data_IF_333129190346
#
_entry.id   IF_333129190346
#
_cell.length_a   1.000
_cell.length_b   1.000
_cell.length_c   1.000
_cell.angle_alpha   90.00
_cell.angle_beta   90.00
_cell.angle_gamma   90.00
#
_symmetry.space_group_name_H-M   'P 1'
#
loop_
_entity.id
_entity.type
_entity.pdbx_description
1 polymer ?
#
# COMPACT_ATOMS: atom_id res chain seq x y z
N UNK A 1 -6.68 -19.69 19.38
CA UNK A 1 -7.27 -18.56 20.16
C UNK A 1 -6.23 -17.46 20.10
N UNK A 2 -4.99 -17.63 20.36
CA UNK A 2 -3.86 -16.29 20.35
C UNK A 2 -4.03 -15.64 18.92
N UNK A 3 -4.77 -15.89 18.00
CA UNK A 3 -4.41 -14.95 16.33
C UNK A 3 -6.13 -14.46 16.38
N UNK A 4 -7.03 -14.76 17.55
CA UNK A 4 -8.38 -13.79 17.44
C UNK A 4 -8.05 -12.31 18.01
N UNK A 5 -7.14 -12.14 18.82
CA UNK A 5 -7.08 -11.05 19.60
C UNK A 5 -6.99 -9.82 18.15
N UNK A 6 -5.47 -10.10 17.57
CA UNK A 6 -4.71 -9.12 16.60
C UNK A 6 -5.92 -9.56 15.24
N UNK A 7 -6.53 -10.27 14.71
CA UNK A 7 -8.14 -9.90 13.90
C UNK A 7 -8.91 -9.28 14.54
N UNK A 8 -9.44 -9.14 15.49
CA UNK A 8 -10.30 -8.09 16.27
C UNK A 8 -9.41 -6.78 15.71
N UNK A 9 -8.59 -6.20 16.79
CA UNK A 9 -7.87 -4.78 16.39
C UNK A 9 -7.83 -4.93 15.11
N UNK A 10 -7.49 -5.47 14.01
CA UNK A 10 -7.57 -5.04 12.48
C UNK A 10 -8.99 -5.03 12.12
N UNK A 11 -10.28 -5.21 12.56
CA UNK A 11 -11.25 -5.48 12.40
C UNK A 11 -11.76 -4.01 13.13
N UNK A 12 -11.34 -4.01 13.95
CA UNK A 12 -11.97 -2.30 14.67
C UNK A 12 -11.24 -0.85 13.59
N UNK A 13 -10.24 -1.37 13.28
CA UNK A 13 -9.42 -0.80 12.55
C UNK A 13 -9.85 -0.14 10.92
N UNK A 14 -10.27 -1.24 10.68
CA UNK A 14 -11.30 -0.72 9.16
C UNK A 14 -12.64 -0.83 9.79
N UNK A 15 -13.14 -0.93 10.57
CA UNK A 15 -14.60 -0.64 10.78
C UNK A 15 -14.79 1.41 10.82
N UNK A 16 -13.93 1.90 11.20
CA UNK A 16 -13.72 3.58 11.75
C UNK A 16 -14.05 4.52 9.96
N UNK A 17 -13.25 4.43 9.49
CA UNK A 17 -13.84 4.76 7.92
C UNK A 17 -15.62 4.46 7.30
N UNK A 18 -15.96 2.83 7.45
CA UNK A 18 -16.89 2.66 7.63
C UNK A 18 -18.22 2.95 7.81
N UNK A 19 -18.22 3.55 9.46
CA UNK A 19 -18.93 3.93 9.92
C UNK A 19 -20.30 5.16 9.74
N UNK A 20 -19.54 6.19 9.21
CA UNK A 20 -20.16 7.02 8.13
C UNK A 20 -20.75 6.57 6.76
N UNK A 21 -20.10 5.66 6.41
CA UNK A 21 -20.94 5.07 5.01
C UNK A 21 -22.51 4.45 5.33
N UNK A 22 -21.94 3.74 5.98
CA UNK A 22 -23.81 2.45 6.52
C UNK A 22 -24.59 4.02 6.71
N UNK A 23 -24.30 5.05 7.88
CA UNK A 23 -25.37 5.96 8.51
C UNK A 23 -25.64 6.70 6.91
N UNK A 24 -24.94 7.08 5.85
CA UNK A 24 -25.36 7.90 5.02
C UNK A 24 -26.75 7.06 4.37
N UNK A 25 -26.10 5.66 4.23
CA UNK A 25 -27.39 4.33 3.89
C UNK A 25 -28.21 4.40 4.23
N UNK A 26 -28.26 4.39 5.63
CA UNK A 26 -29.50 4.28 6.69
C UNK A 26 -30.21 5.02 6.55
N UNK A 27 -30.06 6.03 6.94
CA UNK A 27 -30.34 7.88 7.08
C UNK A 27 -30.38 8.54 5.47
N UNK A 28 -30.41 7.89 4.51
CA UNK A 28 -30.27 8.75 3.46
C UNK A 28 -31.37 9.52 3.27
N UNK A 29 -32.54 9.31 3.21
CA UNK A 29 -33.43 10.43 2.83
C UNK A 29 -34.26 11.69 4.46
N UNK A 30 -33.34 11.12 5.45
CA UNK A 30 -33.01 12.08 6.55
C UNK A 30 -32.01 13.15 6.16
N UNK A 31 -30.89 12.30 5.60
CA UNK A 31 -30.10 13.66 5.17
C UNK A 31 -30.25 14.75 4.25
N UNK A 32 -30.66 13.90 3.18
CA UNK A 32 -30.57 14.26 2.18
C UNK A 32 -31.94 15.57 2.17
N UNK A 33 -32.79 15.68 2.79
CA UNK A 33 -33.96 16.22 3.30
C UNK A 33 -33.50 16.99 4.34
N UNK A 34 -33.05 17.39 5.30
CA UNK A 34 -32.81 17.84 6.81
C UNK A 34 -31.20 18.72 6.46
N UNK A 35 -30.19 17.49 5.95
CA UNK A 35 -28.51 18.00 6.47
C UNK A 35 -27.61 18.18 5.10
N UNK A 36 -28.51 18.22 4.06
CA UNK A 36 -27.89 18.79 2.77
C UNK A 36 -28.04 20.29 2.45
N UNK A 37 -26.85 20.66 2.95
CA UNK A 37 -26.99 22.05 2.68
C UNK A 37 -26.96 22.70 0.93
N UNK A 38 -26.84 21.59 -0.04
CA UNK A 38 -27.11 22.41 -1.33
C UNK A 38 -28.23 21.93 -1.97
N UNK A 39 -29.61 21.73 -1.25
CA UNK A 39 -30.62 21.16 -1.48
C UNK A 39 -31.39 22.08 -2.24
N UNK A 40 -31.42 22.76 -2.25
CA UNK A 40 -32.09 24.31 -3.32
C UNK A 40 -31.71 24.71 -4.42
N UNK A 41 -30.42 23.80 -4.70
CA UNK A 41 -29.34 23.53 -5.91
C UNK A 41 -29.36 22.13 -6.76
N UNK A 42 -30.76 22.17 -7.70
CA UNK A 42 -31.22 20.43 -7.81
C UNK A 42 -29.75 20.27 -8.93
N UNK A 43 -29.70 21.00 -9.52
CA UNK A 43 -28.67 20.97 -10.31
C UNK A 43 -27.16 20.52 -10.39
N UNK A 44 -27.17 20.86 -9.23
CA UNK A 44 -25.53 20.06 -8.85
C UNK A 44 -25.58 18.53 -8.06
N UNK A 45 -26.68 17.89 -7.95
CA UNK A 45 -27.12 16.76 -7.68
C UNK A 45 -26.27 16.21 -6.33
N UNK A 46 -26.60 16.79 -5.64
CA UNK A 46 -25.70 16.76 -4.20
C UNK A 46 -26.24 15.51 -3.39
N UNK A 47 -27.38 15.35 -3.40
CA UNK A 47 -28.11 14.09 -2.54
C UNK A 47 -27.24 14.20 -1.59
N UNK A 48 -27.41 14.65 -0.46
CA UNK A 48 -26.12 14.97 1.09
C UNK A 48 -24.67 14.23 0.80
N UNK A 49 -24.41 14.27 -0.23
CA UNK A 49 -22.88 13.98 -0.45
C UNK A 49 -21.94 15.13 0.54
N UNK A 50 -22.08 16.22 0.45
CA UNK A 50 -21.67 17.35 1.15
C UNK A 50 -21.88 17.28 2.38
N UNK A 51 -22.96 16.28 3.17
CA UNK A 51 -22.50 15.86 4.59
C UNK A 51 -21.54 14.54 5.24
N UNK A 52 -22.17 13.59 4.16
CA UNK A 52 -20.99 12.64 3.77
C UNK A 52 -19.28 13.25 3.69
N UNK A 53 -18.92 13.75 2.81
CA UNK A 53 -17.62 14.00 2.67
C UNK A 53 -17.21 14.96 3.74
N UNK A 54 -17.89 15.73 4.93
CA UNK A 54 -17.78 16.50 6.27
C UNK A 54 -17.84 15.50 7.31
N UNK A 55 -18.36 14.01 7.56
CA UNK A 55 -18.21 13.23 8.06
C UNK A 55 -16.70 12.09 7.93
N UNK A 56 -16.70 11.64 6.42
CA UNK A 56 -16.01 11.20 6.33
C UNK A 56 -14.54 12.45 6.52
N UNK A 57 -14.24 13.66 6.42
CA UNK A 57 -12.93 14.39 6.80
C UNK A 57 -12.99 14.42 8.34
N UNK A 58 -14.04 14.34 9.11
CA UNK A 58 -13.34 14.32 10.84
C UNK A 58 -13.34 12.66 10.98
N UNK A 59 -13.10 11.81 10.58
CA UNK A 59 -12.40 10.41 10.40
C UNK A 59 -10.99 10.57 10.00
N UNK A 60 -10.75 11.18 9.15
CA UNK A 60 -9.37 11.63 8.69
C UNK A 60 -8.72 12.52 9.58
N UNK A 61 -9.19 13.48 10.43
CA UNK A 61 -8.37 14.75 11.24
C UNK A 61 -8.31 14.36 12.39
N UNK A 62 -8.68 13.09 12.35
CA UNK A 62 -7.90 12.40 14.43
C UNK A 62 -6.94 11.65 14.34
N UNK A 63 -6.74 11.59 13.03
CA UNK A 63 -4.97 11.15 12.67
C UNK A 63 -3.76 12.81 12.80
N UNK A 64 -3.77 12.69 13.71
CA UNK A 64 -2.52 13.74 13.79
C UNK A 64 -1.96 13.98 12.31
N UNK A 65 -2.31 15.33 11.58
CA UNK A 65 -1.90 15.44 9.98
C UNK A 65 -0.34 15.34 10.58
N UNK A 66 0.31 14.48 9.91
CA UNK A 66 2.06 14.17 10.11
C UNK A 66 2.11 15.64 9.65
N UNK A 67 2.51 16.63 10.14
CA UNK A 67 3.64 17.79 9.46
C UNK A 67 4.60 17.31 9.20
N UNK A 68 5.25 16.78 8.14
CA UNK A 68 6.26 17.11 7.27
C UNK A 68 7.31 16.11 7.65
N UNK A 69 7.23 15.35 8.99
CA UNK A 69 7.84 14.11 9.42
C UNK A 69 7.66 12.97 8.16
N UNK A 70 8.87 12.42 7.67
CA UNK A 70 8.09 11.27 6.81
C UNK A 70 8.30 9.95 8.25
N UNK A 71 6.55 10.17 8.06
CA UNK A 71 6.64 8.38 8.82
C UNK A 71 7.02 7.63 8.05
N UNK A 72 8.17 6.93 9.20
CA UNK A 72 8.87 5.64 8.51
C UNK A 72 8.02 4.46 8.44
N UNK A 73 7.37 4.27 7.35
CA UNK A 73 6.24 3.14 7.10
C UNK A 73 6.86 2.14 7.44
N UNK A 74 7.90 2.19 6.82
CA UNK A 74 8.93 0.80 7.52
C UNK A 74 8.85 0.20 8.70
N UNK A 75 9.09 1.05 9.80
CA UNK A 75 8.20 -0.02 11.14
C UNK A 75 7.20 -0.51 11.59
N UNK A 76 5.73 -0.22 10.43
CA UNK A 76 4.51 -0.66 10.54
C UNK A 76 4.64 -2.18 9.46
N UNK A 77 5.28 -1.93 8.44
CA UNK A 77 5.50 -2.86 7.42
C UNK A 77 6.15 -4.20 7.38
N UNK A 78 7.60 -3.85 8.82
CA UNK A 78 8.42 -4.72 9.11
C UNK A 78 7.70 -5.89 10.17
N UNK A 79 6.39 -5.21 10.12
CA UNK A 79 5.72 -6.41 11.03
C UNK A 79 4.88 -7.45 9.95
N UNK A 80 4.96 -7.53 8.99
CA UNK A 80 4.64 -8.31 7.81
C UNK A 80 4.94 -8.95 6.76
N UNK A 81 6.59 -8.28 6.25
CA UNK A 81 7.64 -8.96 6.45
C UNK A 81 8.53 -10.48 6.90
N UNK A 82 7.81 -11.32 6.41
CA UNK A 82 7.97 -12.65 6.92
C UNK A 82 9.66 -12.89 6.21
N UNK A 83 10.59 -12.52 7.00
CA UNK A 83 12.14 -13.02 6.43
C UNK A 83 12.51 -14.08 6.67
N UNK A 84 11.61 -14.81 5.76
CA UNK A 84 12.07 -15.83 5.15
C UNK A 84 13.22 -15.58 3.94
N UNK A 85 14.41 -15.15 4.68
CA UNK A 85 15.70 -15.42 3.73
C UNK A 85 16.22 -16.17 3.05
N UNK A 86 15.59 -16.32 1.74
CA UNK A 86 15.53 -17.45 1.01
C UNK A 86 17.15 -17.67 0.72
N UNK A 87 17.71 -18.95 1.75
CA UNK A 87 19.17 -19.13 1.85
C UNK A 87 19.11 -19.95 0.61
N UNK A 88 19.47 -20.01 -0.50
CA UNK A 88 20.51 -20.45 -1.64
C UNK A 88 21.55 -21.04 -1.00
N UNK A 89 21.21 -22.25 -1.01
CA UNK A 89 22.31 -23.15 -0.11
C UNK A 89 22.93 -23.16 -1.71
N UNK A 90 23.99 -22.75 -1.97
CA UNK A 90 25.38 -22.44 -3.21
C UNK A 90 25.04 -24.13 -3.61
N UNK A 91 24.55 -24.56 -4.73
CA UNK A 91 25.24 -25.39 -5.61
C UNK A 91 26.04 -25.57 -5.95
N UNK A 92 27.09 -26.27 -5.58
CA UNK A 92 27.96 -26.90 -6.38
C UNK A 92 27.70 -27.89 -7.11
N UNK A 93 28.04 -27.00 -8.27
CA UNK A 93 28.20 -27.86 -9.35
C UNK A 93 29.33 -28.46 -9.95
N UNK A 94 29.69 -29.69 -9.48
CA UNK A 94 30.91 -30.11 -9.85
C UNK A 94 30.66 -29.92 -11.81
N UNK A 95 31.03 -29.39 -12.39
CA UNK A 95 31.50 -29.34 -13.49
C UNK A 95 32.51 -29.98 -14.09
N UNK A 96 32.39 -31.29 -14.15
CA UNK A 96 33.41 -32.36 -14.79
C UNK A 96 32.90 -31.95 -16.45
N UNK A 97 32.97 -30.93 -17.18
CA UNK A 97 33.24 -31.03 -18.40
C UNK A 97 34.52 -30.77 -18.58
N UNK A 98 35.43 -31.46 -19.48
CA UNK A 98 36.76 -31.65 -20.71
C UNK A 98 36.06 -30.26 -21.59
N UNK A 99 37.14 -29.42 -21.87
CA UNK A 99 36.71 -28.34 -22.73
C UNK A 99 36.89 -28.97 -24.43
N UNK A 100 36.01 -29.68 -24.87
CA UNK A 100 35.78 -29.43 -26.36
C UNK A 100 35.28 -28.04 -26.82
N UNK A 101 35.54 -27.05 -26.80
CA UNK A 101 35.45 -25.49 -27.03
C UNK A 101 35.41 -25.02 -28.70
N UNK A 102 34.74 -25.29 -29.33
CA UNK A 102 34.54 -25.09 -31.06
C UNK A 102 33.59 -23.77 -30.89
N UNK A 103 33.83 -22.78 -30.75
CA UNK A 103 32.97 -21.48 -30.84
C UNK A 103 33.98 -20.37 -31.17
N UNK A 104 33.67 -20.03 -32.17
CA UNK A 104 34.60 -18.66 -32.56
C UNK A 104 34.31 -17.39 -32.02
N UNK A 105 32.84 -17.69 -31.30
CA UNK A 105 32.25 -16.17 -30.52
C UNK A 105 32.42 -16.44 -29.23
N UNK A 106 33.26 -17.27 -28.42
CA UNK A 106 33.44 -17.53 -26.97
C UNK A 106 34.65 -16.52 -26.84
N UNK A 107 35.70 -16.38 -27.49
CA UNK A 107 36.63 -15.39 -27.71
C UNK A 107 36.58 -13.64 -27.69
N UNK A 108 35.00 -13.62 -28.33
CA UNK A 108 34.71 -12.11 -28.31
C UNK A 108 33.57 -12.03 -26.63
N UNK A 109 32.94 -12.81 -25.74
CA UNK A 109 32.18 -12.66 -25.63
C UNK A 109 32.78 -12.19 -23.77
N UNK A 110 33.03 -11.21 -23.25
CA UNK A 110 32.86 -11.43 -22.29
C UNK A 110 31.93 -10.51 -21.63
N UNK A 111 31.02 -10.85 -20.25
CA UNK A 111 29.74 -10.59 -20.09
C UNK A 111 30.21 -10.06 -18.90
N UNK A 112 30.77 -8.58 -18.82
CA UNK A 112 31.00 -7.74 -17.59
C UNK A 112 30.07 -7.30 -17.27
N UNK A 113 29.16 -7.94 -16.28
CA UNK A 113 28.07 -7.18 -15.84
C UNK A 113 28.88 -5.72 -14.99
N UNK A 114 28.74 -4.91 -15.07
CA UNK A 114 29.35 -3.31 -14.51
C UNK A 114 28.28 -3.33 -13.62
N UNK A 115 28.28 -3.52 -12.20
CA UNK A 115 27.12 -3.27 -10.98
C UNK A 115 27.26 -1.30 -11.14
N UNK A 116 27.62 -0.66 -11.89
CA UNK A 116 27.74 0.88 -11.70
C UNK A 116 26.39 1.23 -12.65
N UNK A 117 25.20 0.66 -12.67
CA UNK A 117 23.99 1.20 -13.96
C UNK A 117 22.62 1.63 -12.77
N UNK A 118 22.61 1.60 -11.89
CA UNK A 118 21.91 2.17 -10.76
C UNK A 118 22.27 3.09 -10.13
N UNK A 119 22.89 4.56 -10.25
CA UNK A 119 22.46 5.41 -9.10
C UNK A 119 22.10 6.66 -10.09
N UNK A 120 21.27 7.46 -9.56
CA UNK A 120 20.39 8.67 -9.68
C UNK A 120 21.95 9.65 -10.36
N UNK A 121 21.40 10.55 -11.22
CA UNK A 121 22.24 11.60 -11.50
C UNK A 121 22.75 12.59 -10.69
N UNK A 122 23.69 12.65 -10.44
CA UNK A 122 24.64 13.64 -9.20
C UNK A 122 24.01 14.84 -9.71
N UNK A 123 23.59 16.46 -9.02
CA UNK A 123 23.45 17.70 -9.10
C UNK A 123 24.62 17.82 -8.80
#
# INVERSE_FOLDING_TARGET
MKHLFPILIIFMMVLRPVMPIVNYMVNYDFIVQNLCENREKPEMMCNGKCYLSKELAKTTDNIPKQDNSKINITLLVDSFVVRDIFSFSQLNIGINETPKQNSYLALFYNFSISSSIFHPPLV
#
